data_IF_343694009067
#
_entry.id   IF_343694009067
#
_cell.length_a   1.000
_cell.length_b   1.000
_cell.length_c   1.000
_cell.angle_alpha   90.00
_cell.angle_beta   90.00
_cell.angle_gamma   90.00
#
_symmetry.space_group_name_H-M   'P 1'
#
loop_
_entity.id
_entity.type
_entity.pdbx_description
1 polymer ?
#
# COMPACT_ATOMS: atom_id res chain seq x y z
N UNK A 1 3.59 3.69 1.20
CA UNK A 1 2.41 3.42 -0.09
C UNK A 1 3.27 2.33 -1.18
N UNK A 2 2.72 1.21 -1.32
CA UNK A 2 3.49 0.80 -2.65
C UNK A 2 2.38 0.71 -3.80
N UNK A 3 2.93 0.78 -4.58
CA UNK A 3 1.87 1.17 -6.51
C UNK A 3 2.73 0.61 -7.57
N UNK A 4 2.26 -0.69 -8.12
CA UNK A 4 2.75 -0.63 -9.59
C UNK A 4 2.15 0.16 -10.43
N UNK A 5 3.39 1.05 -11.45
CA UNK A 5 3.28 1.90 -12.18
C UNK A 5 3.85 2.07 -13.34
N UNK A 6 2.68 1.26 -14.63
CA UNK A 6 3.64 1.24 -15.80
C UNK A 6 4.78 0.00 -16.15
N UNK A 7 4.17 -1.32 -15.09
CA UNK A 7 4.72 -2.57 -14.82
C UNK A 7 6.06 -2.51 -14.11
N UNK A 8 6.51 -1.57 -13.35
CA UNK A 8 7.07 -0.68 -12.54
C UNK A 8 6.71 -0.89 -10.99
N UNK A 9 7.44 -1.63 -9.69
CA UNK A 9 6.90 -1.39 -8.47
C UNK A 9 7.54 -0.39 -7.78
N UNK A 10 6.51 0.58 -7.50
CA UNK A 10 6.85 1.77 -7.16
C UNK A 10 6.63 2.04 -5.68
N UNK A 11 7.75 2.35 -4.50
CA UNK A 11 7.43 2.35 -3.07
C UNK A 11 7.74 3.98 -2.84
N UNK A 12 6.91 4.45 -2.32
CA UNK A 12 6.85 5.84 -1.38
C UNK A 12 6.26 6.17 -0.03
N UNK A 13 7.52 6.47 0.60
CA UNK A 13 7.40 7.08 2.13
C UNK A 13 6.65 8.75 2.05
N UNK A 14 5.86 9.23 3.01
CA UNK A 14 5.10 10.20 3.00
C UNK A 14 5.24 10.28 4.74
N UNK A 15 5.68 11.67 4.90
CA UNK A 15 5.48 12.43 6.23
C UNK A 15 4.48 12.41 6.54
N UNK A 16 3.53 12.77 7.80
CA UNK A 16 2.26 12.58 8.23
C UNK A 16 1.98 14.31 8.03
N UNK A 17 3.12 14.94 8.48
CA UNK A 17 2.85 16.40 8.41
C UNK A 17 3.46 17.26 7.43
N UNK A 18 4.07 16.69 6.42
CA UNK A 18 4.34 17.55 5.45
C UNK A 18 3.44 18.08 4.91
N UNK A 19 3.83 19.63 4.52
CA UNK A 19 2.40 20.38 3.90
C UNK A 19 2.53 20.04 2.29
N UNK A 20 3.20 19.29 1.61
CA UNK A 20 3.16 18.69 0.22
C UNK A 20 2.12 18.07 0.35
N UNK A 21 1.68 17.40 1.34
CA UNK A 21 0.53 15.92 1.14
C UNK A 21 -0.88 17.26 1.72
N UNK A 22 -1.62 17.31 0.66
CA UNK A 22 -2.96 17.56 0.61
C UNK A 22 -3.98 16.90 1.74
N UNK A 23 -4.61 15.80 1.33
CA UNK A 23 -5.42 14.74 2.02
C UNK A 23 -4.88 13.35 1.92
N UNK A 24 -5.19 12.86 3.20
CA UNK A 24 -5.23 11.40 2.59
C UNK A 24 -6.98 10.70 3.17
N UNK A 25 -7.24 9.81 1.98
CA UNK A 25 -8.41 9.49 2.21
C UNK A 25 -8.00 7.70 2.24
N UNK A 26 -8.50 6.73 2.78
CA UNK A 26 -8.53 5.76 3.42
C UNK A 26 -10.27 5.20 1.95
N UNK A 27 -9.67 4.60 1.22
CA UNK A 27 -10.43 3.96 -0.06
C UNK A 27 -11.16 2.28 0.19
N UNK A 28 -10.17 1.59 0.80
CA UNK A 28 -10.49 0.34 1.04
C UNK A 28 -9.63 0.33 2.44
N UNK A 29 -10.32 -0.94 3.02
CA UNK A 29 -9.45 -1.37 4.47
C UNK A 29 -9.39 -3.29 4.28
N UNK A 30 -8.37 -3.13 4.27
CA UNK A 30 -7.87 -4.58 4.12
C UNK A 30 -7.66 -5.58 5.55
N UNK A 31 -7.70 -6.87 5.60
CA UNK A 31 -7.50 -7.73 7.10
C UNK A 31 -6.36 -7.97 6.83
N UNK A 32 -5.26 -7.95 8.23
CA UNK A 32 -3.78 -8.09 7.72
C UNK A 32 -3.54 -8.88 8.93
N UNK A 33 -2.70 -9.61 9.42
CA UNK A 33 -2.23 -10.28 10.49
C UNK A 33 -0.47 -9.80 10.98
N UNK A 34 -0.10 -8.63 10.30
CA UNK A 34 1.38 -8.40 10.07
C UNK A 34 0.94 -6.90 10.39
N UNK A 35 1.76 -5.86 11.08
CA UNK A 35 2.09 -4.63 10.55
C UNK A 35 2.54 -3.81 10.00
N UNK A 36 4.18 -4.44 9.79
CA UNK A 36 4.75 -4.15 8.29
C UNK A 36 4.37 -5.48 6.97
N UNK A 37 4.02 -4.90 6.34
CA UNK A 37 3.90 -6.06 4.77
C UNK A 37 4.79 -6.12 4.10
N UNK A 38 5.94 -5.89 4.19
CA UNK A 38 7.39 -5.98 3.62
C UNK A 38 7.43 -7.41 2.45
N UNK A 39 6.37 -8.95 2.61
CA UNK A 39 5.67 -9.98 2.08
C UNK A 39 5.89 -9.65 0.88
N UNK A 40 5.21 -8.22 0.40
CA UNK A 40 3.99 -7.69 -0.66
C UNK A 40 5.20 -7.42 -1.36
N UNK A 41 6.34 -7.17 -0.89
CA UNK A 41 7.40 -6.74 -2.39
C UNK A 41 7.33 -8.16 -3.22
N UNK A 42 7.35 -9.37 -2.45
CA UNK A 42 8.21 -10.28 -3.09
C UNK A 42 6.95 -10.98 -4.55
N UNK A 43 5.69 -10.29 -4.02
CA UNK A 43 4.14 -11.04 -4.63
C UNK A 43 3.77 -9.96 -5.63
N UNK A 44 3.57 -10.91 -6.83
CA UNK A 44 2.99 -9.98 -8.21
C UNK A 44 1.75 -10.35 -8.35
N UNK A 45 1.07 -9.92 -9.10
CA UNK A 45 -0.57 -10.27 -9.66
C UNK A 45 -1.29 -10.26 -9.08
N UNK A 46 -2.22 -11.43 -8.64
CA UNK A 46 -3.28 -11.88 -7.93
C UNK A 46 -2.68 -12.10 -6.40
N UNK A 47 -1.21 -12.68 -6.58
CA UNK A 47 -1.43 -12.96 -5.23
C UNK A 47 -0.77 -12.06 -4.27
N UNK A 48 -0.45 -10.46 -4.56
CA UNK A 48 -0.59 -9.52 -4.07
C UNK A 48 -1.31 -8.65 -3.50
N UNK A 49 -2.73 -9.17 -3.74
CA UNK A 49 -4.02 -8.85 -3.90
C UNK A 49 -4.14 -9.07 -1.91
N UNK A 50 -4.75 -8.03 -1.36
CA UNK A 50 -5.06 -8.39 0.55
C UNK A 50 -6.53 -8.45 0.42
N UNK A 51 -6.66 -9.43 1.64
CA UNK A 51 -8.59 -9.32 1.97
C UNK A 51 -8.99 -8.20 2.36
N UNK A 52 -10.32 -8.00 1.77
CA UNK A 52 -11.01 -6.89 2.71
C UNK A 52 -11.32 -7.17 4.08
N UNK A 53 -11.00 -5.94 4.98
CA UNK A 53 -11.79 -5.95 5.86
C UNK A 53 -13.25 -6.39 5.98
N UNK A 54 -13.94 -6.84 5.76
CA UNK A 54 -15.57 -7.02 6.03
C UNK A 54 -16.03 -7.18 7.68
#
# INVERSE_FOLDING_TARGET
>A
VRRVSYGVGVEKTFPLHSPNVDKIVVYREAKVRRAKLYYLRSRVGKAAKVKEKV
#
